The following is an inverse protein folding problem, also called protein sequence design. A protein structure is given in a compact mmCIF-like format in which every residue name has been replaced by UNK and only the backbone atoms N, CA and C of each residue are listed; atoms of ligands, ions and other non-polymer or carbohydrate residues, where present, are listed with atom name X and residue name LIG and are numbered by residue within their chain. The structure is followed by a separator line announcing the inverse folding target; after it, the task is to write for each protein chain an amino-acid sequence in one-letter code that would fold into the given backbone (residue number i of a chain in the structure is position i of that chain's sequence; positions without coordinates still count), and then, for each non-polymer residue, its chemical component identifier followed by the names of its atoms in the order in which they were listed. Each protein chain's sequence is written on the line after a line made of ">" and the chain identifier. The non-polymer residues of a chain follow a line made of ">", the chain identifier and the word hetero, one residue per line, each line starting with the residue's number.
data_IF_242770306055
#
_entry.id   IF_242770306055
#
_cell.length_a   1.000
_cell.length_b   1.000
_cell.length_c   1.000
_cell.angle_alpha   90.00
_cell.angle_beta   90.00
_cell.angle_gamma   90.00
#
_symmetry.space_group_name_H-M   'P 1'
#
loop_
_entity.id
_entity.type
_entity.pdbx_description
1 polymer ?
#
# COMPACT_ATOMS: atom_id res chain seq x y z
N UNK A 1 -8.94 8.69 2.57
CA UNK A 1 -8.11 8.96 3.42
C UNK A 1 -7.41 8.69 4.24
N UNK A 2 -6.74 7.86 4.42
CA UNK A 2 -5.94 7.10 5.59
C UNK A 2 -5.03 8.22 5.59
N UNK A 3 -4.76 8.71 7.17
CA UNK A 3 -4.34 10.08 7.19
C UNK A 3 -2.80 8.86 8.23
N UNK A 4 -1.86 8.99 7.67
CA UNK A 4 -0.48 8.54 8.13
C UNK A 4 -0.03 8.54 9.17
N UNK A 5 -0.54 9.40 9.61
CA UNK A 5 -0.65 9.60 11.29
C UNK A 5 -1.58 8.34 12.34
N UNK A 6 -2.64 8.30 11.41
CA UNK A 6 -3.35 6.74 12.09
C UNK A 6 -2.92 5.40 12.28
N UNK A 7 -1.85 5.14 10.86
CA UNK A 7 -1.07 4.22 10.86
C UNK A 7 0.21 4.16 11.50
N UNK A 8 1.06 5.27 12.21
CA UNK A 8 1.86 5.48 13.02
C UNK A 8 1.29 5.27 14.39
N UNK A 9 0.25 5.72 14.88
CA UNK A 9 -0.27 5.71 16.00
C UNK A 9 -0.78 4.24 16.14
N UNK A 10 -1.12 3.54 15.39
CA UNK A 10 -1.75 2.29 15.15
C UNK A 10 -0.44 1.51 15.71
N UNK A 11 0.63 1.80 14.94
CA UNK A 11 1.98 1.10 14.97
C UNK A 11 2.35 0.91 16.36
N UNK A 12 2.49 2.62 17.08
CA UNK A 12 2.70 3.11 18.62
C UNK A 12 2.01 1.99 19.23
N UNK A 13 0.43 1.96 19.35
CA UNK A 13 0.07 1.20 20.18
C UNK A 13 0.31 -0.46 19.94
N UNK A 14 0.62 -0.95 18.45
CA UNK A 14 0.69 -2.10 18.61
C UNK A 14 2.12 -2.73 19.35
N UNK A 15 3.21 -1.35 19.29
CA UNK A 15 4.79 -1.63 19.75
C UNK A 15 4.95 -2.55 21.11
N UNK A 16 4.76 -2.13 22.12
CA UNK A 16 4.81 -2.57 23.65
C UNK A 16 4.42 -4.37 23.45
N UNK A 17 3.52 -4.75 22.73
CA UNK A 17 3.37 -6.58 22.60
C UNK A 17 4.55 -6.86 22.05
N UNK A 18 4.64 -6.71 21.52
CA UNK A 18 5.69 -6.98 20.28
C UNK A 18 7.05 -7.14 21.09
N UNK A 19 7.34 -5.75 21.68
CA UNK A 19 8.42 -6.06 22.25
C UNK A 19 9.30 -7.21 23.68
N UNK A 20 7.53 -7.17 23.98
CA UNK A 20 8.01 -8.44 24.93
C UNK A 20 7.89 -9.61 24.39
N UNK A 21 7.98 -9.65 23.61
CA UNK A 21 7.68 -10.98 22.60
C UNK A 21 9.50 -11.26 21.86
N UNK A 22 10.03 -10.44 21.82
CA UNK A 22 11.13 -10.41 21.52
C UNK A 22 12.37 -10.83 22.48
N UNK A 23 12.26 -10.26 23.93
CA UNK A 23 12.82 -10.63 25.05
C UNK A 23 12.92 -11.72 25.78
N UNK A 24 11.80 -12.64 25.62
CA UNK A 24 11.96 -13.67 25.87
C UNK A 24 12.33 -14.76 25.34
N UNK A 25 13.25 -15.26 26.11
CA UNK A 25 14.55 -16.36 25.00
C UNK A 25 13.41 -17.13 23.68
N UNK A 26 14.00 -17.04 22.30
CA UNK A 26 13.82 -17.49 21.74
C UNK A 26 13.86 -18.91 21.47
N UNK A 27 12.78 -19.97 21.91
CA UNK A 27 12.07 -20.70 21.42
C UNK A 27 12.11 -21.06 20.37
N UNK A 28 12.98 -21.92 19.36
CA UNK A 28 12.91 -22.23 18.62
C UNK A 28 11.33 -22.89 17.62
N UNK A 29 10.66 -23.44 18.28
CA UNK A 29 9.42 -24.17 18.18
C UNK A 29 8.59 -23.19 18.32
N UNK A 30 8.50 -22.42 19.24
CA UNK A 30 7.50 -20.77 19.42
C UNK A 30 7.77 -19.88 18.17
N UNK A 31 9.14 -19.59 17.80
CA UNK A 31 9.67 -19.04 16.41
C UNK A 31 8.61 -19.65 15.24
N UNK A 32 9.21 -20.80 15.17
CA UNK A 32 8.32 -21.61 13.93
C UNK A 32 7.25 -21.60 14.10
N UNK A 33 6.53 -21.81 15.10
CA UNK A 33 5.11 -21.74 14.95
C UNK A 33 4.24 -20.70 14.71
N UNK A 34 5.02 -19.56 15.43
CA UNK A 34 4.47 -18.35 14.90
C UNK A 34 4.70 -17.83 13.71
N UNK A 35 5.62 -18.11 12.99
CA UNK A 35 6.27 -18.04 11.28
C UNK A 35 5.05 -18.45 10.49
N UNK A 36 4.72 -20.18 10.94
CA UNK A 36 3.96 -21.14 10.14
C UNK A 36 2.32 -19.81 10.01
N UNK A 37 2.35 -19.36 11.59
CA UNK A 37 0.98 -18.68 11.55
C UNK A 37 1.07 -16.83 10.85
N UNK A 38 1.79 -16.80 10.66
CA UNK A 38 2.09 -15.14 10.17
C UNK A 38 1.94 -14.87 9.08
N UNK A 39 3.12 -15.75 8.23
CA UNK A 39 3.18 -16.17 6.69
C UNK A 39 1.55 -16.48 6.02
N UNK A 40 1.00 -16.91 6.62
CA UNK A 40 -0.66 -17.05 5.72
C UNK A 40 -1.16 -15.80 6.13
N UNK A 41 -1.21 -15.44 7.63
CA UNK A 41 -1.98 -13.96 7.68
C UNK A 41 -1.11 -12.94 6.89
N UNK A 42 0.03 -12.82 6.85
CA UNK A 42 0.74 -11.70 6.24
C UNK A 42 -0.09 -12.19 4.42
N UNK A 43 0.22 -12.98 4.13
CA UNK A 43 -0.33 -13.38 2.57
C UNK A 43 -1.74 -12.89 2.62
N UNK A 44 -2.80 -13.13 3.22
CA UNK A 44 -3.92 -12.90 3.44
C UNK A 44 -4.58 -11.29 3.47
N UNK A 45 -3.34 -10.67 4.24
CA UNK A 45 -3.76 -9.13 4.50
C UNK A 45 -2.72 -8.46 3.22
N UNK A 46 -1.76 -8.55 2.73
CA UNK A 46 -0.88 -8.43 1.27
C UNK A 46 -2.36 -8.55 0.15
N UNK A 47 -3.06 -10.06 -0.01
CA UNK A 47 -3.80 -10.17 -1.44
C UNK A 47 -5.23 -8.65 -0.56
N UNK A 48 -5.60 -9.03 0.57
CA UNK A 48 -6.37 -7.42 0.68
C UNK A 48 -5.94 -6.18 0.15
N UNK A 49 -4.74 -6.03 0.84
CA UNK A 49 -4.07 -4.72 0.24
C UNK A 49 -3.89 -4.46 -1.45
N UNK A 50 -3.71 -5.71 -1.77
CA UNK A 50 -3.66 -5.59 -3.18
C UNK A 50 -5.00 -5.48 -4.32
N UNK A 51 -6.04 -5.87 -3.94
CA UNK A 51 -7.04 -6.06 -3.72
C UNK A 51 -8.21 -4.65 -3.87
N UNK A 52 -7.63 -3.97 -2.61
CA UNK A 52 -8.08 -2.24 -2.66
C UNK A 52 -7.40 -1.44 -3.55
N UNK A 53 -5.95 -1.90 -3.63
CA UNK A 53 -5.25 -1.01 -4.33
C UNK A 53 -4.85 -1.21 -5.87
N UNK A 54 -5.61 -2.13 -6.47
CA UNK A 54 -5.96 -2.79 -7.88
C UNK A 54 -7.27 -2.12 -8.09
N UNK A 55 -8.30 -1.84 -7.43
CA UNK A 55 -8.96 -0.55 -7.86
C UNK A 55 -8.85 0.90 -8.07
N UNK A 56 -7.37 1.05 -7.41
CA UNK A 56 -7.03 2.62 -7.62
C UNK A 56 -6.07 2.71 -9.03
N UNK A 57 -5.66 1.36 -9.24
CA UNK A 57 -4.69 1.47 -10.97
C UNK A 57 -5.66 1.27 -11.83
N UNK A 58 -5.45 2.77 -12.49
CA UNK A 58 -5.75 3.02 -14.22
C UNK A 58 -7.04 3.73 -14.74
N UNK A 59 -7.41 4.82 -14.32
CA UNK A 59 -8.13 5.44 -15.27
C UNK A 59 -7.28 6.70 -15.71
N UNK A 60 -5.79 6.51 -15.93
CA UNK A 60 -5.15 7.38 -16.81
C UNK A 60 -4.99 6.86 -18.17
N UNK A 61 -6.17 6.37 -19.15
CA UNK A 61 -6.26 6.72 -20.67
C UNK A 61 -7.64 7.63 -21.28
N UNK A 62 -7.04 8.62 -21.13
CA UNK A 62 -7.38 9.02 -22.54
C UNK A 62 -6.99 10.53 -22.16
N UNK A 63 -5.92 11.08 -21.97
CA UNK A 63 -5.63 12.55 -22.60
C UNK A 63 -5.30 11.92 -24.13
N UNK A 64 -6.35 12.06 -24.84
CA UNK A 64 -6.40 12.30 -26.15
C UNK A 64 -5.69 13.61 -26.32
N UNK A 65 -4.65 13.19 -27.53
CA UNK A 65 -3.63 14.24 -28.02
C UNK A 65 -4.30 15.16 -28.98
N UNK A 66 -4.90 16.48 -28.35
CA UNK A 66 -5.50 17.25 -28.85
C UNK A 66 -4.33 18.15 -29.87
N UNK A 67 -4.94 17.82 -31.47
CA UNK A 67 -3.87 17.71 -32.44
C UNK A 67 -4.38 19.71 -32.33
N UNK A 68 -3.15 20.67 -32.29
CA UNK A 68 -3.56 21.71 -32.37
C UNK A 68 -4.16 22.12 -33.78
N UNK A 69 -5.48 22.66 -34.26
CA UNK A 69 -5.65 23.16 -35.06
C UNK A 69 -4.87 24.22 -35.56
N UNK A 70 -4.12 24.20 -36.74
CA UNK A 70 -3.29 25.81 -36.77
C UNK A 70 -4.05 26.45 -36.93
N UNK A 71 -4.32 27.84 -36.25
CA UNK A 71 -5.41 28.93 -36.45
C UNK A 71 -4.91 29.87 -37.57
N UNK A 72 -5.22 28.99 -38.69
CA UNK A 72 -5.28 30.04 -39.89
C UNK A 72 -6.09 31.27 -40.07
N UNK A 73 -5.48 32.03 -38.75
CA UNK A 73 -6.16 33.49 -38.35
C UNK A 73 -4.92 34.12 -38.44
N UNK A 74 -3.97 34.51 -39.36
CA UNK A 74 -3.24 35.32 -40.02
C UNK A 74 -2.48 35.52 -41.13
N UNK A 75 -2.36 36.78 -42.03
CA UNK A 75 -2.17 36.54 -43.41
C UNK A 75 -3.11 36.47 -44.67
N UNK A 76 -3.64 37.36 -45.24
CA UNK A 76 -2.77 39.07 -45.45
C UNK A 76 -3.90 39.50 -46.17
N UNK A 77 -3.44 40.72 -47.00
CA UNK A 77 -3.53 42.29 -46.63
C UNK A 77 -4.58 42.73 -47.37
#
# INVERSE_FOLDING_TARGET
>A
MIRWSVLVFALLISAPGWYRYVLDEINITEALIRFLIAVPIAALLLAGLRFVTAGYGSKDESATPVTPTPDISDENP
#
